data_IF_201733577926
#
_entry.id   IF_201733577926
#
_cell.length_a   1.000
_cell.length_b   1.000
_cell.length_c   1.000
_cell.angle_alpha   90.00
_cell.angle_beta   90.00
_cell.angle_gamma   90.00
#
_symmetry.space_group_name_H-M   'P 1'
#
loop_
_entity.id
_entity.type
_entity.pdbx_description
1 polymer ?
#
# COMPACT_ATOMS: atom_id res chain seq x y z
N UNK A 1 -18.70 35.40 -93.08
CA UNK A 1 -18.62 37.33 -92.60
C UNK A 1 -18.65 37.28 -91.09
N UNK A 2 -18.06 37.75 -90.48
CA UNK A 2 -16.73 37.87 -89.15
C UNK A 2 -15.43 37.98 -90.02
N UNK A 3 -14.85 39.02 -90.15
CA UNK A 3 -14.10 39.76 -88.83
C UNK A 3 -13.46 39.56 -88.14
N UNK A 4 -12.03 39.77 -87.74
CA UNK A 4 -11.47 40.94 -87.90
C UNK A 4 -10.21 40.87 -87.63
N UNK A 5 -9.10 41.27 -88.75
CA UNK A 5 -7.46 41.45 -88.01
C UNK A 5 -7.05 42.46 -87.01
N UNK A 6 -6.19 41.90 -86.31
CA UNK A 6 -5.09 43.27 -85.39
C UNK A 6 -3.82 42.08 -84.74
N UNK A 7 -3.01 42.30 -84.75
CA UNK A 7 -1.71 42.99 -85.61
C UNK A 7 -0.72 44.05 -84.87
N UNK A 8 0.44 43.82 -83.90
CA UNK A 8 0.98 44.20 -83.75
C UNK A 8 0.99 43.70 -81.58
N UNK A 9 2.50 43.78 -81.47
CA UNK A 9 3.85 44.60 -82.12
C UNK A 9 5.07 43.51 -81.13
N UNK A 10 5.74 43.97 -81.78
CA UNK A 10 7.39 42.77 -80.86
C UNK A 10 7.37 43.13 -79.61
N UNK A 11 8.34 42.66 -78.77
CA UNK A 11 9.99 43.17 -77.83
C UNK A 11 9.90 41.50 -77.66
N UNK A 12 11.47 41.31 -76.95
CA UNK A 12 13.10 42.14 -77.15
C UNK A 12 13.56 40.96 -76.69
N UNK A 13 14.64 40.89 -77.04
CA UNK A 13 16.26 40.37 -76.21
C UNK A 13 16.38 39.54 -75.27
N UNK A 14 16.85 38.44 -75.21
CA UNK A 14 18.21 38.18 -74.63
C UNK A 14 18.07 37.67 -73.35
N UNK A 15 18.09 36.36 -72.51
CA UNK A 15 19.31 35.72 -71.87
C UNK A 15 19.74 34.67 -72.05
N UNK A 16 21.37 35.29 -72.58
CA UNK A 16 22.10 34.12 -71.51
C UNK A 16 22.27 33.10 -70.72
N UNK A 17 22.72 32.11 -71.10
CA UNK A 17 23.94 31.37 -70.81
C UNK A 17 24.04 31.49 -69.42
N UNK A 18 23.49 29.88 -68.81
CA UNK A 18 24.73 29.10 -68.44
C UNK A 18 24.16 27.89 -67.44
N UNK A 19 24.48 26.66 -68.82
CA UNK A 19 24.34 25.07 -68.23
C UNK A 19 25.04 24.97 -66.82
N UNK A 20 24.54 25.45 -65.58
CA UNK A 20 25.11 24.66 -64.44
C UNK A 20 24.80 23.52 -64.03
N UNK A 21 25.09 22.19 -64.28
CA UNK A 21 24.98 21.05 -64.02
C UNK A 21 25.12 20.70 -62.25
N UNK A 22 23.92 20.95 -61.94
CA UNK A 22 23.23 20.72 -60.34
C UNK A 22 23.44 18.86 -60.69
N UNK A 23 24.90 18.35 -60.48
CA UNK A 23 24.93 16.80 -60.27
C UNK A 23 24.14 16.83 -58.85
N UNK A 24 23.66 15.69 -58.77
CA UNK A 24 22.44 15.12 -57.32
C UNK A 24 23.78 14.95 -56.38
N UNK A 25 23.21 15.64 -55.40
CA UNK A 25 23.71 15.82 -54.03
C UNK A 25 22.67 15.54 -53.23
N UNK A 26 21.69 14.47 -52.89
CA UNK A 26 20.92 13.59 -52.24
C UNK A 26 22.09 13.45 -50.95
N UNK A 27 22.44 14.49 -49.78
CA UNK A 27 23.01 13.63 -48.81
C UNK A 27 21.89 13.81 -47.40
N UNK A 28 21.12 12.78 -47.65
CA UNK A 28 20.58 12.50 -46.50
C UNK A 28 21.59 11.51 -45.55
N UNK A 29 22.63 11.97 -44.88
CA UNK A 29 23.16 11.53 -43.59
C UNK A 29 23.70 12.59 -42.66
N UNK A 30 23.41 12.49 -41.61
CA UNK A 30 22.34 11.22 -40.66
C UNK A 30 22.00 12.08 -39.20
N UNK A 31 21.00 12.36 -39.31
CA UNK A 31 19.65 12.01 -38.23
C UNK A 31 19.33 10.94 -37.46
N UNK A 32 20.46 9.57 -37.12
CA UNK A 32 19.80 8.57 -36.20
C UNK A 32 21.33 8.29 -35.49
N UNK A 33 21.53 8.52 -34.30
CA UNK A 33 22.13 8.03 -33.20
C UNK A 33 21.33 8.31 -31.94
N UNK A 34 20.15 8.40 -31.65
CA UNK A 34 19.55 8.87 -30.95
C UNK A 34 18.10 7.94 -30.13
N UNK A 35 17.90 7.10 -31.49
CA UNK A 35 16.64 6.43 -31.25
C UNK A 35 16.98 5.35 -30.62
N UNK A 36 18.26 4.37 -30.63
CA UNK A 36 18.50 3.22 -29.97
C UNK A 36 19.05 3.21 -28.54
N UNK A 37 19.50 4.45 -28.16
CA UNK A 37 19.93 4.81 -26.84
C UNK A 37 18.96 4.79 -25.60
N UNK A 38 18.08 5.25 -26.16
CA UNK A 38 16.66 6.10 -25.33
C UNK A 38 15.48 4.74 -25.20
N UNK A 39 15.99 3.46 -26.04
CA UNK A 39 14.81 2.37 -25.47
C UNK A 39 15.57 1.57 -24.65
N UNK A 40 16.99 1.27 -24.26
CA UNK A 40 17.22 0.51 -23.19
C UNK A 40 17.04 1.90 -22.06
N UNK A 41 17.31 2.90 -21.98
CA UNK A 41 16.95 4.00 -20.84
C UNK A 41 15.67 3.81 -20.23
N UNK A 42 14.93 3.79 -21.24
CA UNK A 42 13.45 4.05 -21.21
C UNK A 42 13.01 2.97 -19.85
N UNK A 43 13.60 2.18 -20.89
CA UNK A 43 13.06 0.11 -20.20
C UNK A 43 14.08 0.31 -18.42
N UNK A 44 15.15 0.71 -18.55
CA UNK A 44 15.42 0.79 -16.77
C UNK A 44 14.49 1.58 -15.82
N UNK A 45 14.19 2.73 -16.33
CA UNK A 45 13.50 3.66 -15.29
C UNK A 45 12.16 3.41 -15.63
N UNK A 46 11.01 2.86 -16.13
CA UNK A 46 10.06 1.93 -16.28
C UNK A 46 10.09 0.47 -15.07
N UNK A 47 11.33 -0.34 -15.19
CA UNK A 47 11.71 -0.95 -14.18
C UNK A 47 11.60 -0.49 -12.51
N UNK A 48 12.51 0.54 -12.81
CA UNK A 48 12.71 1.29 -11.79
C UNK A 48 11.05 1.67 -11.12
N UNK A 49 10.13 2.30 -11.77
CA UNK A 49 9.18 2.91 -11.50
C UNK A 49 8.66 1.82 -10.72
N UNK A 50 8.21 0.57 -11.32
CA UNK A 50 7.51 -0.52 -10.77
C UNK A 50 8.06 -0.99 -9.56
N UNK A 51 9.25 -1.17 -9.77
CA UNK A 51 10.46 -1.58 -8.60
C UNK A 51 9.96 -1.16 -7.21
N UNK A 52 10.40 0.57 -7.48
CA UNK A 52 9.20 1.46 -6.46
C UNK A 52 7.58 1.21 -5.98
N UNK A 53 7.10 0.77 -6.93
CA UNK A 53 5.21 1.20 -6.33
C UNK A 53 5.36 -0.48 -5.89
N UNK A 54 5.70 -1.26 -6.22
CA UNK A 54 6.02 -2.58 -5.12
C UNK A 54 6.53 -2.46 -4.11
N UNK A 55 7.52 -1.93 -3.72
CA UNK A 55 8.15 -1.77 -2.51
C UNK A 55 6.99 -0.83 -1.92
N UNK A 56 6.94 -0.18 -2.04
CA UNK A 56 5.57 0.86 -1.37
C UNK A 56 4.74 0.20 -1.45
N UNK A 57 3.91 -0.77 -2.16
CA UNK A 57 2.91 -1.61 -1.77
C UNK A 57 2.98 -2.77 -0.90
N UNK A 58 4.38 -3.31 -0.60
CA UNK A 58 4.74 -4.20 0.17
C UNK A 58 4.93 -3.29 1.15
N UNK A 59 5.45 -2.49 1.40
CA UNK A 59 5.41 -1.70 3.14
C UNK A 59 4.23 -1.67 3.75
N UNK A 60 3.25 -0.95 2.51
CA UNK A 60 1.90 -1.13 3.12
C UNK A 60 1.24 -2.28 3.79
N UNK A 61 1.02 -3.36 3.02
CA UNK A 61 0.94 -4.16 3.17
C UNK A 61 1.61 -5.10 4.60
N UNK A 62 2.91 -4.71 5.02
CA UNK A 62 3.40 -5.32 5.78
C UNK A 62 3.20 -4.56 7.30
N UNK A 63 2.96 -3.20 7.21
CA UNK A 63 2.72 -2.42 8.24
C UNK A 63 1.18 -3.00 8.83
N UNK A 64 0.19 -2.80 7.28
CA UNK A 64 -1.21 -3.40 7.33
C UNK A 64 -1.31 -4.98 8.64
N UNK A 65 -0.52 -6.11 7.91
CA UNK A 65 -0.19 -7.55 9.10
C UNK A 65 0.10 -7.35 10.23
N UNK A 66 1.08 -6.20 10.62
CA UNK A 66 1.58 -6.22 11.72
C UNK A 66 0.27 -5.61 12.40
N UNK A 67 -0.53 -4.20 12.19
CA UNK A 67 -1.48 -3.55 12.77
C UNK A 67 -2.63 -4.46 13.11
N UNK A 68 -3.32 -5.69 12.07
CA UNK A 68 -4.27 -6.45 12.59
C UNK A 68 -3.68 -7.54 13.10
N UNK A 69 -2.18 -7.89 13.49
CA UNK A 69 -1.36 -8.57 14.45
C UNK A 69 -2.01 -8.02 15.89
N UNK A 70 -1.92 -6.64 15.70
CA UNK A 70 -1.72 -6.33 17.14
C UNK A 70 -3.00 -6.11 17.90
N UNK A 71 -4.00 -5.48 16.94
CA UNK A 71 -5.42 -5.61 17.41
C UNK A 71 -6.25 -6.64 17.47
N UNK A 72 -5.78 -7.85 16.73
CA UNK A 72 -6.43 -8.95 17.28
C UNK A 72 -5.28 -9.25 18.79
N UNK A 73 -4.42 -9.21 18.78
CA UNK A 73 -4.06 -9.39 20.34
C UNK A 73 -4.59 -8.44 21.50
N UNK A 74 -4.90 -7.09 21.10
CA UNK A 74 -5.97 -6.08 21.84
C UNK A 74 -7.04 -7.04 22.13
N UNK A 75 -7.57 -6.88 21.36
CA UNK A 75 -9.18 -7.62 21.11
C UNK A 75 -9.46 -8.92 21.86
N UNK A 76 -9.28 -9.81 21.86
CA UNK A 76 -8.42 -10.78 22.70
C UNK A 76 -8.15 -10.73 24.12
N UNK A 77 -7.59 -9.85 24.70
CA UNK A 77 -7.16 -9.13 25.97
C UNK A 77 -8.13 -8.49 26.29
N UNK A 78 -9.38 -7.18 25.63
CA UNK A 78 -10.21 -7.10 25.96
C UNK A 78 -11.37 -8.03 26.62
N UNK A 79 -11.56 -9.03 25.90
CA UNK A 79 -12.79 -9.62 26.01
C UNK A 79 -12.54 -10.54 27.07
N UNK A 80 -11.27 -11.38 27.15
CA UNK A 80 -10.73 -11.89 28.57
C UNK A 80 -10.92 -10.79 29.87
N UNK A 81 -10.49 -9.93 29.53
CA UNK A 81 -10.46 -8.79 30.51
C UNK A 81 -12.09 -8.59 31.26
N UNK A 82 -12.96 -8.44 30.38
CA UNK A 82 -14.44 -8.51 30.58
C UNK A 82 -14.93 -9.93 31.39
N UNK A 83 -14.73 -10.75 30.61
CA UNK A 83 -15.15 -12.21 31.32
C UNK A 83 -14.77 -12.39 32.18
N UNK A 84 -13.07 -12.02 33.17
CA UNK A 84 -12.74 -11.72 34.38
C UNK A 84 -13.39 -11.14 35.63
N UNK A 85 -13.62 -9.28 34.77
CA UNK A 85 -14.69 -8.91 35.83
C UNK A 85 -15.91 -8.72 35.94
N UNK A 86 -16.51 -9.55 35.22
CA UNK A 86 -18.28 -10.39 35.27
C UNK A 86 -18.28 -11.15 36.40
N UNK A 87 -16.90 -11.40 36.82
CA UNK A 87 -17.12 -12.66 38.19
C UNK A 87 -15.94 -12.24 38.97
N UNK A 88 -15.80 -10.91 38.72
CA UNK A 88 -14.59 -10.63 39.90
C UNK A 88 -14.54 -10.65 41.37
N UNK A 89 -16.09 -10.33 42.23
CA UNK A 89 -16.51 -10.73 43.33
C UNK A 89 -17.17 -11.68 43.58
N UNK A 90 -17.62 -12.95 42.76
CA UNK A 90 -18.29 -13.85 42.97
C UNK A 90 -17.49 -14.93 42.95
N UNK A 91 -16.81 -15.28 42.22
CA UNK A 91 -15.62 -16.27 41.81
C UNK A 91 -14.63 -15.47 40.85
N UNK A 92 -13.61 -15.18 41.90
CA UNK A 92 -12.47 -14.83 40.86
C UNK A 92 -11.20 -15.82 39.95
N UNK A 93 -11.42 -16.99 40.87
CA UNK A 93 -11.30 -18.02 40.21
C UNK A 93 -12.10 -18.83 38.75
N UNK A 94 -13.28 -19.07 38.71
CA UNK A 94 -13.76 -19.19 37.65
C UNK A 94 -13.97 -17.83 36.74
N UNK A 95 -13.81 -16.83 36.97
CA UNK A 95 -13.52 -15.49 35.89
C UNK A 95 -11.78 -15.63 35.29
N UNK A 96 -11.04 -15.73 35.78
CA UNK A 96 -9.83 -16.36 35.26
C UNK A 96 -10.10 -17.81 34.01
N UNK A 97 -10.86 -18.87 34.63
CA UNK A 97 -10.88 -19.22 33.51
C UNK A 97 -11.82 -19.35 32.46
N UNK A 98 -12.78 -18.50 32.20
CA UNK A 98 -13.55 -18.15 31.37
C UNK A 98 -12.85 -16.69 30.36
N UNK A 99 -12.04 -15.92 31.09
CA UNK A 99 -11.21 -15.17 30.46
C UNK A 99 -10.19 -16.15 29.53
N UNK A 100 -9.29 -17.04 30.17
CA UNK A 100 -8.54 -18.55 29.36
C UNK A 100 -9.34 -18.86 28.40
N UNK A 101 -10.48 -19.56 28.86
CA UNK A 101 -11.49 -20.00 27.81
C UNK A 101 -11.61 -19.31 26.29
N UNK A 102 -12.09 -17.93 26.22
CA UNK A 102 -12.15 -16.67 25.75
C UNK A 102 -10.91 -16.59 24.61
N UNK A 103 -9.91 -16.18 25.76
CA UNK A 103 -8.40 -16.18 25.07
C UNK A 103 -7.92 -17.02 23.95
N UNK A 104 -8.46 -18.43 24.47
CA UNK A 104 -7.97 -19.81 23.18
C UNK A 104 -8.82 -19.86 22.25
N UNK A 105 -10.11 -19.30 22.70
CA UNK A 105 -11.38 -19.21 21.19
C UNK A 105 -10.45 -17.94 20.33
N UNK A 106 -10.09 -16.97 20.69
CA UNK A 106 -9.66 -15.92 20.26
C UNK A 106 -7.78 -16.14 19.53
N UNK A 107 -7.20 -17.54 19.94
CA UNK A 107 -6.24 -17.80 19.23
C UNK A 107 -5.45 -17.54 19.78
N UNK A 108 -5.27 -16.75 20.96
CA UNK A 108 -4.58 -16.47 21.87
C UNK A 108 -3.73 -17.40 23.45
N UNK A 109 -3.66 -17.04 24.36
CA UNK A 109 -3.20 -18.19 25.64
C UNK A 109 -2.98 -17.13 26.62
N UNK A 110 -3.91 -16.72 27.70
CA UNK A 110 -3.55 -16.38 28.99
C UNK A 110 -2.28 -16.45 29.87
N UNK A 111 -1.34 -15.45 29.69
CA UNK A 111 -0.05 -15.82 30.71
C UNK A 111 0.21 -15.14 31.91
N UNK A 112 -1.07 -13.89 32.34
CA UNK A 112 -1.39 -13.38 33.53
C UNK A 112 -2.70 -13.45 33.42
N UNK A 113 -3.89 -14.11 34.96
CA UNK A 113 -4.49 -12.92 35.08
C UNK A 113 -4.63 -12.83 36.65
N UNK A 114 -4.56 -11.04 37.06
CA UNK A 114 -4.88 -10.89 38.11
C UNK A 114 -5.90 -9.95 38.41
N UNK A 115 -7.24 -10.39 39.52
CA UNK A 115 -8.12 -9.78 39.95
C UNK A 115 -7.90 -9.03 40.81
N UNK A 116 -7.87 -7.70 41.71
CA UNK A 116 -7.71 -7.14 42.76
C UNK A 116 -8.95 -7.24 43.56
N UNK A 117 -8.68 -5.99 44.69
CA UNK A 117 -10.15 -6.34 45.63
C UNK A 117 -10.75 -5.19 45.24
N UNK A 118 -10.68 -4.62 44.75
CA UNK A 118 -11.42 -3.59 43.99
C UNK A 118 -12.41 -4.22 42.53
N UNK A 119 -11.65 -5.73 42.02
CA UNK A 119 -12.43 -6.32 41.16
C UNK A 119 -11.94 -5.77 39.85
N UNK A 120 -11.51 -5.12 39.53
CA UNK A 120 -10.41 -4.72 38.92
C UNK A 120 -9.27 -5.82 37.93
N UNK A 121 -9.75 -6.39 37.01
CA UNK A 121 -9.27 -7.55 36.07
C UNK A 121 -8.24 -7.04 35.15
N UNK A 122 -6.59 -8.00 35.72
CA UNK A 122 -5.79 -7.55 34.81
C UNK A 122 -5.09 -8.38 34.16
N UNK A 123 -5.56 -8.85 32.43
CA UNK A 123 -5.15 -9.96 31.73
C UNK A 123 -3.94 -9.72 30.89
N UNK A 124 -2.97 -10.51 30.71
CA UNK A 124 -2.27 -10.30 30.01
C UNK A 124 -2.36 -12.09 28.76
N UNK A 125 -2.17 -11.31 27.61
CA UNK A 125 -2.66 -12.59 26.35
C UNK A 125 -0.97 -12.64 25.58
N UNK A 126 -1.15 -13.79 25.26
CA UNK A 126 -0.21 -13.70 24.29
C UNK A 126 -0.34 -14.67 23.01
N UNK A 127 -0.21 -13.92 21.93
CA UNK A 127 -0.92 -14.44 20.39
C UNK A 127 0.55 -15.04 19.46
N UNK A 128 0.20 -16.08 19.48
CA UNK A 128 1.98 -16.68 18.46
C UNK A 128 1.46 -16.71 16.94
N UNK A 129 1.99 -15.66 16.45
CA UNK A 129 1.76 -15.90 14.75
C UNK A 129 2.54 -16.61 14.34
N UNK A 130 2.61 -17.42 12.91
CA UNK A 130 3.32 -17.42 11.81
C UNK A 130 3.75 -16.60 11.12
N UNK A 131 4.97 -15.92 10.70
CA UNK A 131 4.89 -14.95 9.40
C UNK A 131 5.30 -15.81 8.18
N UNK A 132 5.61 -15.58 6.83
CA UNK A 132 5.78 -16.58 6.24
C UNK A 132 7.72 -15.75 5.64
N UNK A 133 7.74 -14.75 6.36
CA UNK A 133 9.13 -14.02 5.92
C UNK A 133 9.98 -14.19 7.48
N UNK A 134 9.12 -14.12 8.29
CA UNK A 134 10.08 -13.78 9.62
C UNK A 134 9.85 -14.93 10.76
N UNK A 135 9.16 -16.05 10.11
CA UNK A 135 8.74 -17.34 11.33
C UNK A 135 7.97 -17.17 11.96
N UNK A 136 8.09 -17.76 13.86
CA UNK A 136 7.56 -17.65 14.40
C UNK A 136 7.55 -15.91 15.12
N UNK A 137 6.68 -15.19 15.31
CA UNK A 137 6.68 -14.30 16.21
C UNK A 137 5.55 -13.86 16.95
N UNK A 138 6.10 -13.94 18.43
CA UNK A 138 4.81 -13.89 19.46
C UNK A 138 4.63 -12.18 19.89
N UNK A 139 2.75 -11.99 19.87
CA UNK A 139 2.60 -10.68 20.10
C UNK A 139 1.94 -10.74 21.68
N UNK A 140 2.45 -10.20 22.36
CA UNK A 140 1.99 -9.76 24.08
C UNK A 140 0.60 -8.38 23.91
N UNK A 141 -0.36 -8.78 24.86
CA UNK A 141 -1.17 -7.63 25.27
C UNK A 141 -1.77 -7.65 26.09
N UNK A 142 -2.17 -6.77 26.72
CA UNK A 142 -2.97 -6.40 28.46
C UNK A 142 -3.92 -5.93 27.71
N UNK A 143 -4.90 -6.06 28.93
CA UNK A 143 -6.24 -5.49 29.00
C UNK A 143 -6.70 -5.21 30.75
N UNK A 144 -7.52 -4.22 31.16
CA UNK A 144 -7.88 -3.94 32.63
C UNK A 144 -8.99 -3.62 32.73
N UNK A 145 -10.05 -3.82 32.91
CA UNK A 145 -11.47 -4.11 33.41
C UNK A 145 -12.06 -4.24 34.60
N UNK A 146 -12.83 -3.22 34.99
CA UNK A 146 -13.39 -2.96 35.77
C UNK A 146 -14.97 -3.75 36.23
N UNK A 147 -15.51 -3.89 37.36
CA UNK A 147 -16.64 -4.47 37.27
C UNK A 147 -17.87 -3.63 36.94
N UNK A 148 -19.07 -4.26 36.73
CA UNK A 148 -19.82 -3.70 36.52
C UNK A 148 -21.23 -3.48 37.63
N UNK A 149 -21.02 -1.94 38.05
CA UNK A 149 -22.18 -2.18 39.23
C UNK A 149 -23.21 -1.35 38.56
N UNK A 150 -24.56 -1.79 38.81
CA UNK A 150 -25.88 -1.87 37.91
C UNK A 150 -26.48 -0.90 39.38
N UNK A 151 -26.37 -0.41 40.33
CA UNK A 151 -26.62 0.12 41.00
C UNK A 151 -26.73 1.33 41.14
N UNK A 152 -26.15 2.00 39.99
CA UNK A 152 -26.00 3.93 40.06
C UNK A 152 -27.49 4.48 39.07
N UNK A 153 -28.14 3.51 38.40
CA UNK A 153 -29.04 3.59 37.56
C UNK A 153 -30.57 3.53 38.14
N UNK A 154 -30.34 3.20 39.44
CA UNK A 154 -31.57 3.75 40.32
C UNK A 154 -32.60 4.69 40.95
N UNK A 155 -31.81 6.23 40.90
CA UNK A 155 -31.88 7.19 41.71
C UNK A 155 -32.34 8.34 40.59
#
# INVERSE_FOLDING_TARGET
MESAMRGRRCHREAGRRLGREQSGHRKQAGHRNGADTERGSATIWMVGLMALIFAMASAVAFTGMARVARHRAQSAADLSALAAARLAFADPNRGCAEASSLAVGNGAKVTRCSIDGDGIADIQVALRLLLPVAGGVTVMADARAGPVHISDFAD
#
